data_IF_253324894139
#
_entry.id   IF_253324894139
#
_cell.length_a   1.000
_cell.length_b   1.000
_cell.length_c   1.000
_cell.angle_alpha   90.00
_cell.angle_beta   90.00
_cell.angle_gamma   90.00
#
_symmetry.space_group_name_H-M   'P 1'
#
loop_
_entity.id
_entity.type
_entity.pdbx_description
1 polymer ?
#
# COMPACT_ATOMS: atom_id res chain seq x y z
N UNK A 1 11.32 -12.09 11.16
CA UNK A 1 10.17 -11.26 11.19
C UNK A 1 9.23 -10.39 12.52
N UNK A 2 10.46 -10.84 13.65
CA UNK A 2 10.39 -10.40 14.86
C UNK A 2 10.31 -9.59 15.64
N UNK A 3 10.38 -8.39 15.05
CA UNK A 3 10.18 -7.43 15.31
C UNK A 3 9.15 -5.98 15.33
N UNK A 4 8.23 -6.92 14.30
CA UNK A 4 6.92 -6.19 14.30
C UNK A 4 6.23 -6.40 15.11
N UNK A 5 5.66 -4.67 15.78
CA UNK A 5 4.90 -4.84 16.50
C UNK A 5 3.46 -5.37 16.64
N UNK A 6 2.38 -6.34 17.70
CA UNK A 6 1.01 -6.58 16.88
C UNK A 6 0.13 -4.94 16.39
N UNK A 7 -0.88 -5.32 15.35
CA UNK A 7 -1.59 -4.51 15.09
C UNK A 7 -2.89 -3.81 15.63
N UNK A 8 -2.42 -2.18 16.36
CA UNK A 8 -3.20 -1.74 17.00
C UNK A 8 -4.23 -1.23 16.05
N UNK A 9 -4.39 -1.11 14.52
CA UNK A 9 -4.51 -0.04 13.94
C UNK A 9 -3.54 1.39 13.57
N UNK A 10 -4.27 2.22 12.82
CA UNK A 10 -3.53 3.81 12.38
C UNK A 10 -4.13 4.70 13.39
N UNK A 11 -2.97 5.18 14.07
CA UNK A 11 -3.02 6.43 14.80
C UNK A 11 -3.24 7.62 14.39
N UNK A 12 -4.13 8.38 14.95
CA UNK A 12 -4.50 9.71 14.43
C UNK A 12 -3.12 10.73 13.35
N UNK A 13 -1.98 10.38 14.05
CA UNK A 13 -0.87 10.96 13.52
C UNK A 13 -0.67 10.74 12.00
N UNK A 14 -0.90 9.16 11.37
CA UNK A 14 -1.06 9.20 10.45
C UNK A 14 -1.67 9.41 9.64
N UNK A 15 -2.74 10.12 9.79
CA UNK A 15 -3.93 10.81 8.68
C UNK A 15 -3.33 12.08 8.82
N UNK A 16 -2.99 12.30 10.06
CA UNK A 16 -2.05 14.20 10.39
C UNK A 16 -1.13 14.06 9.30
N UNK A 17 -0.22 13.44 9.58
CA UNK A 17 1.06 13.43 8.65
C UNK A 17 0.62 13.40 6.67
N UNK A 18 -0.22 12.51 6.23
CA UNK A 18 -0.92 13.21 4.99
C UNK A 18 -1.20 13.93 4.79
N UNK A 19 -1.89 15.12 5.71
CA UNK A 19 -2.88 15.99 5.52
C UNK A 19 -1.80 17.33 5.28
N UNK A 20 -0.69 17.34 7.17
CA UNK A 20 0.46 17.86 6.74
C UNK A 20 0.83 17.66 5.35
N UNK A 21 0.96 16.65 4.62
CA UNK A 21 2.51 16.39 3.57
C UNK A 21 1.79 17.05 2.45
N UNK A 22 0.07 17.20 2.37
CA UNK A 22 -0.48 17.63 1.09
C UNK A 22 0.12 18.87 0.60
N UNK A 23 0.26 19.98 2.14
CA UNK A 23 0.63 20.83 1.59
C UNK A 23 1.88 21.30 2.08
N UNK A 24 2.74 19.99 2.30
CA UNK A 24 4.14 20.58 2.08
C UNK A 24 5.04 19.38 1.47
N UNK A 25 4.50 18.96 0.44
CA UNK A 25 5.26 18.25 -0.14
C UNK A 25 6.43 18.42 -1.09
N UNK A 26 7.72 18.49 -0.21
CA UNK A 26 8.47 18.75 -0.87
C UNK A 26 10.14 17.88 0.22
N UNK A 27 11.24 17.95 -0.02
CA UNK A 27 12.45 16.82 0.63
C UNK A 27 12.63 17.38 1.82
N UNK A 28 12.91 18.74 1.82
CA UNK A 28 13.07 19.46 3.52
C UNK A 28 11.82 19.36 4.59
N UNK A 29 10.68 20.22 4.35
CA UNK A 29 9.78 19.15 5.10
C UNK A 29 9.88 17.84 5.69
N UNK A 30 9.74 17.04 4.80
CA UNK A 30 9.80 15.25 4.43
C UNK A 30 10.83 14.94 5.74
N UNK A 31 12.29 15.13 5.56
CA UNK A 31 13.65 14.97 5.80
C UNK A 31 13.19 15.24 7.16
N UNK A 32 12.76 16.48 7.86
CA UNK A 32 12.60 17.16 9.34
C UNK A 32 11.66 16.31 9.80
N UNK A 33 11.05 15.15 9.20
CA UNK A 33 9.76 14.96 10.00
C UNK A 33 9.65 12.95 9.77
N UNK A 34 10.83 12.70 8.68
CA UNK A 34 11.09 11.20 8.56
C UNK A 34 10.90 10.35 9.76
N UNK A 35 11.62 10.86 11.09
CA UNK A 35 11.06 9.82 12.42
C UNK A 35 9.58 9.85 12.48
N UNK A 36 9.04 11.33 12.84
CA UNK A 36 7.61 10.82 12.36
C UNK A 36 6.99 9.80 11.50
N UNK A 37 7.37 10.06 10.13
CA UNK A 37 6.62 8.67 9.00
C UNK A 37 7.38 7.71 9.54
N UNK A 38 8.18 7.20 9.60
CA UNK A 38 8.54 5.77 10.37
C UNK A 38 7.44 5.50 11.85
N UNK A 39 7.52 6.24 12.53
CA UNK A 39 6.63 6.01 13.98
C UNK A 39 5.48 5.64 13.78
N UNK A 40 4.93 6.65 12.77
CA UNK A 40 3.61 6.95 13.01
C UNK A 40 2.70 6.05 11.46
N UNK A 41 3.27 5.88 10.40
CA UNK A 41 3.38 5.37 9.13
C UNK A 41 3.57 4.16 9.44
N UNK A 42 4.94 4.34 8.65
CA UNK A 42 5.79 3.23 8.42
C UNK A 42 5.92 2.21 9.75
N UNK A 43 5.43 1.83 10.57
CA UNK A 43 5.36 0.39 11.70
C UNK A 43 4.19 0.57 11.85
N UNK A 44 3.20 1.40 12.09
CA UNK A 44 1.45 0.49 11.47
C UNK A 44 1.48 0.13 10.57
N UNK A 45 1.77 0.46 9.46
CA UNK A 45 2.03 -0.16 7.83
C UNK A 45 2.33 -1.78 7.79
N UNK A 46 3.65 -1.43 8.48
CA UNK A 46 3.90 -3.03 8.23
C UNK A 46 3.73 -3.93 9.48
N UNK A 47 2.11 -3.43 10.51
CA UNK A 47 2.00 -4.32 11.48
C UNK A 47 0.53 -5.10 10.96
N UNK A 48 0.04 -3.64 10.01
CA UNK A 48 -1.15 -4.01 9.19
C UNK A 48 -0.85 -5.16 8.20
N UNK A 49 0.23 -5.19 7.70
CA UNK A 49 0.61 -5.81 6.30
C UNK A 49 0.68 -7.21 7.10
N UNK A 50 1.23 -7.53 8.23
CA UNK A 50 1.18 -8.89 8.96
C UNK A 50 0.28 -8.81 9.99
N UNK A 51 -0.44 -8.31 10.12
CA UNK A 51 -2.28 -9.13 11.00
C UNK A 51 -2.95 -9.18 9.95
N UNK A 52 -2.76 -8.36 8.74
CA UNK A 52 -4.38 -8.48 7.31
C UNK A 52 -3.55 -9.63 6.67
N UNK A 53 -2.34 -10.05 6.39
CA UNK A 53 -1.57 -10.83 5.39
C UNK A 53 -2.19 -12.19 5.85
N UNK A 54 -1.93 -12.81 7.43
CA UNK A 54 -2.26 -13.89 7.87
C UNK A 54 -3.78 -14.12 7.91
N UNK A 55 -4.20 -12.67 8.38
CA UNK A 55 -5.96 -13.11 8.04
C UNK A 55 -6.45 -13.60 6.79
N UNK A 56 -5.59 -12.94 5.27
CA UNK A 56 -6.35 -13.39 4.30
C UNK A 56 -5.65 -15.00 3.65
N UNK A 57 -4.60 -15.44 4.45
CA UNK A 57 -4.09 -16.64 4.58
C UNK A 57 -5.27 -17.64 4.73
N UNK A 58 -6.31 -17.44 5.88
CA UNK A 58 -6.93 -18.17 6.46
C UNK A 58 -8.27 -17.79 5.45
N UNK A 59 -8.50 -17.59 4.11
CA UNK A 59 -9.53 -17.07 3.11
C UNK A 59 -8.79 -17.97 2.11
N UNK A 60 -7.62 -17.98 1.75
CA UNK A 60 -6.91 -18.63 0.68
C UNK A 60 -5.35 -18.75 1.16
N UNK A 61 -4.71 -19.73 1.12
CA UNK A 61 -3.19 -19.92 1.50
C UNK A 61 -2.26 -19.36 0.45
N UNK A 62 -2.84 -19.02 -0.59
CA UNK A 62 -2.39 -18.51 -2.06
C UNK A 62 -2.31 -16.90 -1.93
N UNK A 63 -2.62 -16.37 -0.70
CA UNK A 63 -2.58 -15.36 -0.63
C UNK A 63 -0.85 -14.87 -0.09
N UNK A 64 0.13 -13.59 -0.85
CA UNK A 64 1.08 -13.44 0.01
C UNK A 64 0.89 -12.06 0.63
N UNK A 65 2.17 -11.77 1.27
CA UNK A 65 2.35 -10.34 1.45
C UNK A 65 3.94 -10.27 2.11
N UNK A 66 4.27 -8.98 2.07
CA UNK A 66 5.52 -8.91 2.22
C UNK A 66 5.62 -7.04 3.02
N UNK A 67 6.38 -7.20 3.93
CA UNK A 67 6.61 -5.94 4.81
C UNK A 67 7.92 -5.20 4.48
N UNK A 68 8.41 -5.58 2.99
CA UNK A 68 9.52 -4.37 2.42
C UNK A 68 8.74 -3.53 1.84
N UNK A 69 9.30 -2.39 1.83
CA UNK A 69 8.92 -0.76 1.69
C UNK A 69 9.52 -0.42 0.26
N UNK A 70 10.09 -0.82 -0.42
CA UNK A 70 10.66 -0.59 -1.81
C UNK A 70 9.64 -0.62 -2.87
N UNK A 71 8.73 -0.70 -2.82
CA UNK A 71 7.57 -1.25 -3.60
C UNK A 71 7.90 -2.59 -4.30
N UNK A 72 8.34 -3.72 -3.84
CA UNK A 72 8.03 -5.05 -4.18
C UNK A 72 7.21 -5.76 -2.78
N UNK A 73 7.33 -5.14 -2.01
CA UNK A 73 6.21 -5.90 -0.75
C UNK A 73 4.96 -5.32 -1.05
N UNK A 74 3.84 -5.43 0.42
CA UNK A 74 2.83 -4.95 0.02
C UNK A 74 2.07 -3.60 0.10
N UNK A 75 2.86 -2.96 0.83
CA UNK A 75 2.76 -1.65 0.92
C UNK A 75 3.20 -0.99 -0.04
N UNK A 76 3.07 -0.02 -0.70
CA UNK A 76 3.64 1.30 -2.14
C UNK A 76 4.64 2.36 -1.70
N UNK A 77 5.29 2.50 -2.31
CA UNK A 77 6.47 3.25 -1.96
C UNK A 77 6.47 4.40 -1.86
N UNK A 78 6.56 5.54 -0.88
CA UNK A 78 5.84 7.00 -0.32
C UNK A 78 6.61 7.79 -1.77
N UNK A 79 7.71 7.50 -2.47
CA UNK A 79 8.44 8.21 -3.13
C UNK A 79 7.98 7.93 -4.43
N UNK A 80 7.37 9.21 -5.49
CA UNK A 80 6.85 8.77 -6.37
C UNK A 80 7.88 8.98 -7.28
N UNK A 81 7.23 8.46 -8.55
CA UNK A 81 7.97 8.48 -9.94
C UNK A 81 7.65 9.28 -10.60
N UNK A 82 8.01 10.75 -11.05
CA UNK A 82 7.51 12.29 -11.13
C UNK A 82 8.73 12.34 -12.42
N UNK A 83 8.78 11.59 -13.77
CA UNK A 83 9.92 11.82 -14.58
C UNK A 83 9.03 12.42 -15.47
N UNK A 84 8.15 11.77 -15.72
CA UNK A 84 6.94 11.87 -16.81
C UNK A 84 5.60 12.69 -16.50
N UNK A 85 5.87 13.02 -14.97
CA UNK A 85 4.43 13.75 -14.48
C UNK A 85 4.49 15.89 -14.64
N UNK A 86 3.64 16.20 -15.02
CA UNK A 86 3.46 17.60 -14.94
C UNK A 86 3.78 17.85 -13.35
N UNK A 87 3.07 17.48 -12.27
CA UNK A 87 3.15 17.58 -10.99
C UNK A 87 4.51 17.03 -10.45
N UNK A 88 5.41 17.83 -9.90
CA UNK A 88 6.67 17.17 -9.44
C UNK A 88 6.68 17.13 -7.89
N UNK A 89 5.46 16.64 -7.24
CA UNK A 89 5.31 16.46 -5.81
C UNK A 89 6.22 15.34 -5.50
N UNK A 90 7.48 15.17 -4.85
CA UNK A 90 8.22 14.04 -4.84
C UNK A 90 7.69 12.74 -3.70
N UNK A 91 6.65 13.06 -3.06
CA UNK A 91 6.03 11.87 -2.47
C UNK A 91 4.14 11.49 -2.50
N UNK A 92 4.06 10.65 -2.12
CA UNK A 92 2.44 10.40 -2.13
C UNK A 92 1.87 10.65 -1.27
N UNK A 93 0.70 11.65 -1.53
CA UNK A 93 0.06 11.80 0.00
C UNK A 93 -1.12 10.28 0.35
N UNK A 94 -0.53 9.45 -0.15
CA UNK A 94 -1.54 8.72 0.40
C UNK A 94 -0.93 6.92 0.17
N UNK A 95 -1.28 6.73 1.54
CA UNK A 95 -0.93 5.05 1.78
C UNK A 95 -1.27 3.83 0.90
N UNK A 96 -0.86 2.90 0.80
CA UNK A 96 -1.44 2.12 -0.18
C UNK A 96 -0.91 0.74 0.08
N UNK A 97 -1.99 -0.10 -0.05
CA UNK A 97 -1.32 -1.81 -0.01
C UNK A 97 -1.66 -2.29 -1.18
N UNK A 98 -1.40 -3.61 -1.70
CA UNK A 98 -1.82 -4.56 -2.34
C UNK A 98 -1.59 -6.01 -1.63
N UNK A 99 -2.45 -6.96 -1.96
CA UNK A 99 -2.42 -8.20 -1.29
C UNK A 99 -2.76 -9.48 -2.59
N UNK A 100 -1.84 -9.99 -2.97
CA UNK A 100 -2.01 -10.58 -4.18
C UNK A 100 -2.56 -12.34 -3.90
N UNK A 101 -3.81 -12.58 -4.54
CA UNK A 101 -3.35 -14.18 -4.47
C UNK A 101 -2.79 -15.34 -5.46
N UNK A 102 -1.91 -15.69 -5.19
CA UNK A 102 -0.70 -16.23 -5.55
C UNK A 102 0.72 -15.37 -6.13
N UNK A 103 1.45 -16.27 -7.21
CA UNK A 103 2.63 -15.61 -7.76
C UNK A 103 2.37 -14.09 -7.94
N UNK A 104 3.09 -13.29 -7.39
CA UNK A 104 3.15 -11.60 -7.70
C UNK A 104 3.32 -11.56 -9.38
N UNK A 105 3.58 -12.62 -10.18
CA UNK A 105 3.93 -12.21 -11.53
C UNK A 105 2.36 -11.76 -12.18
N UNK A 106 2.87 -10.26 -12.58
CA UNK A 106 2.36 -9.50 -13.47
C UNK A 106 0.25 -9.62 -13.50
N UNK A 107 -0.23 -9.14 -12.04
CA UNK A 107 -1.54 -8.61 -12.64
C UNK A 107 -2.93 -9.13 -12.88
N UNK A 108 -2.84 -10.62 -12.92
CA UNK A 108 -4.01 -11.03 -13.61
C UNK A 108 -4.23 -11.96 -12.64
N UNK A 109 -3.91 -12.24 -11.68
CA UNK A 109 -4.43 -12.87 -10.01
C UNK A 109 -5.25 -11.80 -9.36
N UNK A 110 -6.22 -12.13 -8.76
CA UNK A 110 -7.62 -11.49 -7.68
C UNK A 110 -6.58 -10.96 -6.82
N UNK A 111 -6.68 -9.85 -6.38
CA UNK A 111 -6.11 -8.89 -4.75
C UNK A 111 -7.04 -8.01 -4.52
N UNK A 112 -6.71 -7.90 -3.33
CA UNK A 112 -7.08 -6.58 -2.35
C UNK A 112 -5.97 -5.40 -2.65
N UNK A 113 -6.32 -4.28 -2.56
CA UNK A 113 -5.65 -3.35 -3.34
C UNK A 113 -6.28 -2.21 -1.99
N UNK A 114 -5.85 -1.88 -0.97
CA UNK A 114 -6.31 -1.05 0.42
C UNK A 114 -5.64 0.98 0.00
N UNK A 115 -6.04 1.86 0.15
CA UNK A 115 -5.75 3.21 0.52
C UNK A 115 -6.05 3.85 1.37
N UNK A 116 -5.40 4.91 1.89
CA UNK A 116 -5.86 5.83 3.07
C UNK A 116 -5.04 6.80 2.60
N UNK A 117 -5.58 8.16 2.93
CA UNK A 117 -5.23 9.08 3.05
C UNK A 117 -6.28 10.02 3.90
N UNK A 118 -5.87 11.36 4.07
CA UNK A 118 -6.96 12.10 5.11
C UNK A 118 -8.13 12.18 5.54
N UNK A 119 -8.91 11.76 4.28
CA UNK A 119 -10.39 11.70 4.46
C UNK A 119 -10.72 10.29 5.05
N UNK A 120 -10.02 9.51 5.01
CA UNK A 120 -9.93 7.96 5.50
C UNK A 120 -9.41 7.15 4.38
N UNK A 121 -9.96 5.68 4.78
CA UNK A 121 -9.50 4.50 3.97
C UNK A 121 -10.59 3.57 3.17
N UNK A 122 -10.46 3.35 1.78
CA UNK A 122 -10.86 2.74 1.26
C UNK A 122 -10.23 0.71 0.67
N UNK A 123 -10.89 0.33 0.48
CA UNK A 123 -10.61 -1.10 0.25
C UNK A 123 -10.95 -1.66 -1.56
N UNK A 124 -10.31 -2.04 -2.39
CA UNK A 124 -11.07 -2.82 -3.78
C UNK A 124 -10.49 -4.36 -3.42
N UNK A 125 -11.34 -5.20 -4.11
CA UNK A 125 -11.05 -6.41 -4.53
C UNK A 125 -11.38 -6.57 -6.18
N UNK A 126 -10.27 -7.65 -5.93
CA UNK A 126 -10.83 -8.18 -7.73
C UNK A 126 -9.54 -7.88 -8.58
N UNK A 127 -9.76 -8.25 -9.87
CA UNK A 127 -8.14 -8.44 -10.70
C UNK A 127 -8.16 -6.94 -11.74
N UNK A 128 -7.52 -6.06 -11.39
CA UNK A 128 -7.28 -4.57 -12.09
C UNK A 128 -7.19 -5.17 -13.46
N UNK A 129 -6.87 -6.07 -14.47
CA UNK A 129 -6.46 -6.14 -15.66
C UNK A 129 -6.84 -7.74 -16.18
N UNK A 130 -7.48 -8.34 -16.75
CA UNK A 130 -7.55 -9.52 -17.64
C UNK A 130 -6.44 -9.28 -18.74
N UNK A 131 -5.17 -10.24 -18.78
CA UNK A 131 -4.96 -10.20 -19.79
C UNK A 131 -5.53 -11.36 -21.18
N UNK A 132 -5.18 -10.92 -22.28
CA UNK A 132 -6.27 -11.58 -23.56
C UNK A 132 -7.00 -12.38 -23.10
N UNK A 133 -6.28 -13.40 -23.16
CA UNK A 133 -6.87 -15.12 -23.11
C UNK A 133 -7.83 -14.89 -22.02
N UNK A 134 -7.58 -14.09 -20.69
CA UNK A 134 -8.44 -14.31 -19.52
C UNK A 134 -9.88 -13.29 -19.88
N UNK A 135 -9.47 -12.59 -20.76
CA UNK A 135 -10.67 -11.37 -21.06
C UNK A 135 -11.70 -12.04 -22.12
N UNK A 136 -10.67 -12.88 -23.05
CA UNK A 136 -11.73 -13.34 -24.54
C UNK A 136 -12.85 -14.20 -23.54
N UNK A 137 -12.23 -15.45 -22.38
CA UNK A 137 -12.59 -16.18 -21.91
C UNK A 137 -13.90 -15.87 -21.22
N UNK A 138 -13.57 -14.57 -20.32
CA UNK A 138 -14.66 -13.84 -19.59
C UNK A 138 -16.00 -12.95 -20.13
N UNK A 139 -15.63 -12.44 -21.45
CA UNK A 139 -16.57 -12.20 -22.43
C UNK A 139 -17.57 -13.12 -23.22
N UNK A 140 -17.30 -14.75 -23.11
CA UNK A 140 -17.93 -15.36 -23.52
C UNK A 140 -18.76 -16.54 -23.05
N UNK A 141 -18.41 -16.22 -21.57
CA UNK A 141 -19.28 -17.21 -20.65
C UNK A 141 -20.53 -15.81 -20.15
#
# INVERSE_FOLDING_TARGET
>A
MDDIPESTGFPKETFRFYEDLKENNFREWFNERKDHYQEYVLKPAQAFVVAFGEKLKTISESFTYDTRTNGRGSMMRIYRDIRFSPDKSPYNTRLRFRFGEGTREKGEHPGFFLGMDETGGHILGGIYKFAKPTLDRYREA
#
